data_IF_450021131204
#
_entry.id   IF_450021131204
#
_cell.length_a   1.000
_cell.length_b   1.000
_cell.length_c   1.000
_cell.angle_alpha   90.00
_cell.angle_beta   90.00
_cell.angle_gamma   90.00
#
_symmetry.space_group_name_H-M   'P 1'
#
loop_
_entity.id
_entity.type
_entity.pdbx_description
1 polymer ?
#
# COMPACT_ATOMS: atom_id res chain seq x y z
N UNK A 1 -37.05 24.75 12.56
CA UNK A 1 -37.73 24.46 12.36
C UNK A 1 -37.07 22.64 11.31
N UNK A 2 -37.97 21.77 11.45
CA UNK A 2 -37.49 20.54 10.76
C UNK A 2 -37.28 19.82 9.54
N UNK A 3 -36.02 19.65 9.07
CA UNK A 3 -35.72 19.47 7.30
C UNK A 3 -37.23 18.97 6.76
N UNK A 4 -38.01 18.30 7.12
CA UNK A 4 -39.46 18.31 6.47
C UNK A 4 -40.04 19.69 6.17
N UNK A 5 -39.82 20.24 7.09
CA UNK A 5 -40.94 21.91 7.05
C UNK A 5 -39.93 22.52 6.19
N UNK A 6 -39.07 22.51 6.02
CA UNK A 6 -38.18 23.84 4.93
C UNK A 6 -38.52 22.95 3.70
N UNK A 7 -38.27 21.71 3.10
CA UNK A 7 -38.46 20.80 2.42
C UNK A 7 -39.95 20.99 1.65
N UNK A 8 -40.97 21.03 2.44
CA UNK A 8 -42.19 21.36 2.32
C UNK A 8 -42.50 23.13 1.70
N UNK A 9 -41.64 24.04 2.13
CA UNK A 9 -41.71 25.23 2.13
C UNK A 9 -40.78 25.23 0.54
N UNK A 10 -39.71 24.68 0.54
CA UNK A 10 -39.55 24.90 -1.03
C UNK A 10 -39.92 24.28 -2.05
N UNK A 11 -40.54 23.15 -2.04
CA UNK A 11 -41.34 22.77 -3.36
C UNK A 11 -41.92 23.73 -3.95
N UNK A 12 -43.04 24.33 -3.52
CA UNK A 12 -43.56 25.46 -4.46
C UNK A 12 -42.70 26.62 -5.62
N UNK A 13 -41.70 26.18 -4.95
CA UNK A 13 -40.69 27.08 -6.20
C UNK A 13 -39.69 26.31 -6.47
N UNK A 14 -39.65 25.06 -6.71
CA UNK A 14 -39.15 23.73 -7.56
C UNK A 14 -39.70 23.32 -8.43
N UNK A 15 -41.07 23.45 -8.89
CA UNK A 15 -42.01 23.01 -9.70
C UNK A 15 -42.69 21.58 -8.95
N UNK A 16 -42.57 21.42 -7.66
CA UNK A 16 -43.06 20.83 -6.47
C UNK A 16 -42.43 19.43 -6.29
N UNK A 17 -43.34 18.30 -5.63
CA UNK A 17 -42.62 17.16 -5.22
C UNK A 17 -42.26 16.60 -6.00
N UNK A 18 -43.12 16.45 -7.27
CA UNK A 18 -43.14 15.47 -8.49
C UNK A 18 -41.89 15.98 -9.22
N UNK A 19 -40.90 16.80 -9.33
CA UNK A 19 -39.93 17.61 -9.88
C UNK A 19 -38.58 17.13 -9.03
N UNK A 20 -38.58 16.73 -7.55
CA UNK A 20 -37.64 15.58 -7.37
C UNK A 20 -37.32 13.95 -6.81
N UNK A 21 -36.33 14.02 -7.41
CA UNK A 21 -36.20 12.51 -8.21
C UNK A 21 -35.56 12.16 -6.67
N UNK A 22 -34.64 12.55 -6.12
CA UNK A 22 -33.83 12.36 -5.26
C UNK A 22 -33.56 12.82 -4.22
N UNK A 23 -33.47 13.22 -3.04
CA UNK A 23 -33.43 13.81 -1.68
C UNK A 23 -32.40 13.28 -1.12
N UNK A 24 -31.01 13.81 -1.22
CA UNK A 24 -29.56 13.19 -0.21
C UNK A 24 -29.45 14.05 0.72
N UNK A 25 -29.69 13.99 2.07
CA UNK A 25 -29.63 14.88 3.49
C UNK A 25 -27.86 14.98 3.55
N UNK A 26 -27.47 16.01 4.15
CA UNK A 26 -25.72 15.76 4.14
C UNK A 26 -25.84 16.97 5.47
N UNK A 27 -25.04 17.04 6.45
CA UNK A 27 -25.11 18.04 7.57
C UNK A 27 -25.07 19.21 7.19
N UNK A 28 -26.35 19.72 7.50
CA UNK A 28 -26.69 21.03 7.45
C UNK A 28 -27.30 21.41 6.08
N UNK A 29 -26.95 20.77 5.01
CA UNK A 29 -26.95 20.54 3.46
C UNK A 29 -27.73 19.54 2.70
N UNK A 30 -28.96 20.02 1.92
CA UNK A 30 -29.77 19.38 1.29
C UNK A 30 -29.83 19.02 -0.11
N UNK A 31 -29.83 18.10 -0.47
CA UNK A 31 -29.37 18.17 -1.82
C UNK A 31 -30.80 17.38 -2.88
N UNK A 32 -31.28 18.20 -3.74
CA UNK A 32 -32.10 17.96 -4.05
C UNK A 32 -31.93 17.53 -5.94
N UNK A 33 -32.07 16.01 -6.00
CA UNK A 33 -32.11 16.10 -7.61
C UNK A 33 -33.00 16.17 -8.25
N UNK A 34 -33.12 16.99 -9.06
CA UNK A 34 -34.59 17.65 -9.79
C UNK A 34 -34.29 17.22 -11.28
N UNK A 35 -35.90 16.59 -11.89
CA UNK A 35 -36.10 16.17 -13.21
C UNK A 35 -36.18 17.31 -14.39
N UNK A 36 -36.62 18.64 -13.77
CA UNK A 36 -36.54 19.60 -14.78
C UNK A 36 -35.66 20.94 -13.89
N UNK A 37 -34.84 21.31 -14.22
CA UNK A 37 -33.99 22.41 -13.38
C UNK A 37 -34.74 23.88 -14.00
N UNK A 38 -35.21 23.66 -15.17
CA UNK A 38 -35.74 24.87 -16.01
C UNK A 38 -36.79 25.40 -15.14
N UNK A 39 -37.36 24.82 -14.08
CA UNK A 39 -38.79 25.61 -13.30
C UNK A 39 -38.05 26.05 -11.53
N UNK A 40 -36.86 25.75 -12.05
CA UNK A 40 -36.77 26.67 -10.32
C UNK A 40 -36.30 27.94 -10.15
N UNK A 41 -37.10 28.39 -9.13
CA UNK A 41 -37.03 30.03 -8.92
C UNK A 41 -35.87 29.64 -7.89
N UNK A 42 -34.80 29.75 -8.29
CA UNK A 42 -33.33 30.40 -6.98
C UNK A 42 -33.49 31.51 -6.49
N UNK A 43 -34.37 32.01 -6.99
CA UNK A 43 -34.47 33.80 -5.70
C UNK A 43 -35.31 33.49 -4.56
N UNK A 44 -36.56 32.84 -4.86
CA UNK A 44 -37.71 32.72 -4.14
C UNK A 44 -36.97 31.64 -2.97
N UNK A 45 -36.45 30.42 -3.62
CA UNK A 45 -35.81 29.58 -2.55
C UNK A 45 -35.17 30.35 -1.85
N UNK A 46 -34.03 30.81 -2.00
CA UNK A 46 -32.89 31.33 -1.17
C UNK A 46 -33.98 32.58 0.12
N UNK A 47 -34.76 33.23 -0.10
CA UNK A 47 -35.83 33.76 0.69
C UNK A 47 -36.68 32.81 1.76
N UNK A 48 -36.79 31.40 1.36
CA UNK A 48 -37.09 30.39 1.89
C UNK A 48 -36.75 30.27 3.73
N UNK A 49 -37.44 30.79 4.73
CA UNK A 49 -37.44 30.81 5.86
C UNK A 49 -36.60 29.27 6.55
N UNK A 50 -35.23 29.39 6.79
CA UNK A 50 -34.41 27.81 7.09
C UNK A 50 -33.44 27.45 6.51
N UNK A 51 -33.59 28.26 4.95
CA UNK A 51 -32.33 27.92 4.10
C UNK A 51 -31.28 29.34 4.00
N UNK A 52 -30.12 28.85 4.10
CA UNK A 52 -28.75 29.81 4.62
C UNK A 52 -28.20 30.61 2.50
N UNK A 53 -28.31 29.26 2.01
CA UNK A 53 -27.90 29.59 0.39
C UNK A 53 -28.71 28.30 -0.61
N UNK A 54 -28.72 28.25 -1.45
CA UNK A 54 -29.24 27.77 -2.63
C UNK A 54 -28.88 28.08 -3.88
N UNK A 55 -27.92 26.78 -4.57
CA UNK A 55 -27.17 26.89 -5.69
C UNK A 55 -28.07 25.72 -6.43
N UNK A 56 -27.46 25.84 -7.80
CA UNK A 56 -28.38 25.09 -8.78
C UNK A 56 -26.99 24.61 -9.67
N UNK A 57 -26.78 23.54 -10.11
CA UNK A 57 -25.87 22.85 -10.72
C UNK A 57 -26.24 21.78 -11.48
N UNK A 58 -26.12 21.77 -12.67
CA UNK A 58 -26.48 20.21 -13.46
C UNK A 58 -27.61 19.42 -13.23
N UNK A 59 -29.11 20.50 -12.91
CA UNK A 59 -29.57 19.84 -12.28
C UNK A 59 -29.42 19.08 -10.59
N UNK A 60 -29.45 19.33 -10.28
CA UNK A 60 -28.84 19.22 -8.81
C UNK A 60 -29.04 20.48 -7.88
N UNK A 61 -29.61 20.86 -7.30
CA UNK A 61 -30.06 21.88 -5.98
C UNK A 61 -29.63 21.50 -5.20
N UNK A 62 -28.57 22.47 -4.30
CA UNK A 62 -28.24 22.10 -3.12
C UNK A 62 -28.67 23.72 -2.12
N UNK A 63 -29.47 22.88 -1.24
CA UNK A 63 -29.40 24.04 -0.30
C UNK A 63 -28.93 23.64 1.24
N UNK A 64 -28.41 24.94 1.51
CA UNK A 64 -27.84 25.35 2.95
C UNK A 64 -28.73 25.63 4.00
N UNK A 65 -28.81 24.95 4.74
CA UNK A 65 -30.24 25.05 6.08
C UNK A 65 -29.07 25.81 7.05
N UNK A 66 -30.12 26.54 7.71
CA UNK A 66 -30.00 27.29 8.89
C UNK A 66 -31.23 26.43 9.97
N UNK A 67 -29.69 25.59 11.14
CA UNK A 67 -30.00 24.69 12.11
C UNK A 67 -29.08 23.90 12.84
N UNK A 68 -29.41 23.96 14.13
CA UNK A 68 -28.25 22.90 15.07
C UNK A 68 -27.81 21.83 14.56
N UNK A 69 -26.36 21.70 15.03
CA UNK A 69 -25.97 20.52 14.89
C UNK A 69 -26.30 19.44 15.49
N UNK A 70 -27.48 18.38 15.06
CA UNK A 70 -27.84 17.43 15.77
C UNK A 70 -26.57 16.70 15.91
N UNK A 71 -25.90 16.08 17.05
CA UNK A 71 -25.20 14.75 17.11
C UNK A 71 -25.75 13.77 16.46
N UNK A 72 -25.74 13.10 15.46
CA UNK A 72 -26.22 11.77 15.21
C UNK A 72 -24.78 11.00 16.07
N UNK A 73 -25.07 10.08 16.96
CA UNK A 73 -24.40 8.90 17.60
C UNK A 73 -24.14 8.02 16.52
N UNK A 74 -22.91 8.28 15.94
CA UNK A 74 -21.71 7.29 15.60
C UNK A 74 -20.54 7.73 14.11
N UNK A 75 -20.49 8.94 14.03
CA UNK A 75 -19.45 9.63 13.43
C UNK A 75 -18.79 10.78 13.99
N UNK A 76 -17.43 10.06 14.72
CA UNK A 76 -16.58 10.97 15.38
C UNK A 76 -16.57 11.95 14.50
N UNK A 77 -16.45 13.69 14.67
CA UNK A 77 -16.20 14.90 14.18
C UNK A 77 -14.73 14.65 13.63
N UNK A 78 -14.70 14.84 11.91
CA UNK A 78 -13.09 14.40 11.67
C UNK A 78 -12.44 15.81 12.32
N UNK A 79 -11.78 15.14 13.74
CA UNK A 79 -10.82 16.25 13.71
C UNK A 79 -9.92 16.49 12.91
N UNK A 80 -9.28 17.87 12.93
CA UNK A 80 -8.27 18.75 12.23
C UNK A 80 -7.21 17.89 12.04
N UNK A 81 -6.80 17.23 11.17
CA UNK A 81 -5.48 16.36 11.20
C UNK A 81 -3.99 17.26 11.66
N UNK A 82 -3.83 18.44 11.55
CA UNK A 82 -2.75 19.39 12.70
C UNK A 82 -3.19 19.32 13.47
N UNK A 83 -4.03 19.26 14.50
CA UNK A 83 -4.91 19.13 15.85
C UNK A 83 -4.41 17.83 16.56
N UNK A 84 -4.80 16.64 15.55
CA UNK A 84 -4.58 15.41 15.76
C UNK A 84 -3.03 14.48 15.90
N UNK A 85 -2.27 15.72 14.81
CA UNK A 85 -0.89 15.58 14.87
C UNK A 85 0.28 15.62 15.94
N UNK A 86 -0.44 17.29 16.66
CA UNK A 86 0.38 17.57 17.34
C UNK A 86 -0.07 17.16 18.93
N UNK A 87 -1.53 16.48 19.34
CA UNK A 87 -1.77 16.11 20.14
C UNK A 87 -0.89 14.48 20.37
N UNK A 88 -0.56 13.71 19.18
CA UNK A 88 0.09 12.57 19.19
C UNK A 88 1.06 12.87 19.30
N UNK A 89 2.11 13.96 19.06
CA UNK A 89 3.24 14.42 19.55
C UNK A 89 3.22 14.62 20.62
N UNK A 90 2.89 15.70 21.34
CA UNK A 90 2.83 15.70 22.96
C UNK A 90 2.36 14.48 23.80
N UNK A 91 1.88 13.61 23.14
CA UNK A 91 1.24 12.01 23.91
C UNK A 91 2.43 11.70 24.01
N UNK A 92 3.49 11.23 22.64
CA UNK A 92 4.21 10.57 22.41
C UNK A 92 5.61 10.79 23.46
N UNK A 93 5.48 11.99 23.83
CA UNK A 93 6.46 12.54 24.75
C UNK A 93 7.15 13.75 24.14
N UNK A 94 6.66 14.34 23.29
CA UNK A 94 7.27 15.17 22.20
C UNK A 94 8.39 15.11 21.46
N UNK A 95 8.73 16.08 20.39
CA UNK A 95 9.67 15.94 19.64
C UNK A 95 11.30 15.48 19.96
N UNK A 96 11.49 15.99 21.16
CA UNK A 96 12.44 15.47 21.51
C UNK A 96 12.66 13.84 22.17
N UNK A 97 11.60 13.41 22.71
CA UNK A 97 11.39 12.19 22.53
C UNK A 97 11.65 10.73 21.44
N UNK A 98 11.14 11.22 20.12
CA UNK A 98 10.81 11.14 18.88
C UNK A 98 12.83 10.98 18.55
N UNK A 99 12.99 9.65 17.72
CA UNK A 99 14.12 9.35 17.16
C UNK A 99 13.47 9.85 15.85
N UNK A 100 12.75 8.61 15.69
CA UNK A 100 11.99 8.61 14.11
C UNK A 100 11.06 8.56 13.78
N UNK A 101 10.42 9.08 13.03
CA UNK A 101 9.23 8.43 12.33
C UNK A 101 8.78 7.86 11.05
N UNK A 102 7.84 6.60 10.85
CA UNK A 102 7.69 6.23 10.05
C UNK A 102 6.43 5.79 9.57
N UNK A 103 5.40 5.90 8.75
CA UNK A 103 4.23 5.19 8.94
C UNK A 103 4.18 3.80 7.73
N UNK A 104 3.41 2.85 8.07
CA UNK A 104 2.48 2.10 6.80
C UNK A 104 1.40 2.68 7.03
N UNK A 105 0.38 1.42 5.94
CA UNK A 105 -1.21 1.92 5.32
C UNK A 105 -1.95 2.40 6.78
N UNK A 106 -1.73 2.14 8.02
CA UNK A 106 -2.51 2.23 8.76
C UNK A 106 -2.16 2.62 9.94
N UNK A 107 -0.78 2.63 10.20
CA UNK A 107 0.07 3.21 11.79
C UNK A 107 1.28 4.28 11.71
N UNK A 108 1.02 4.83 12.53
CA UNK A 108 2.67 5.74 12.41
C UNK A 108 3.31 4.95 13.22
N UNK A 109 4.53 4.73 12.84
CA UNK A 109 5.77 3.77 14.10
C UNK A 109 6.72 5.08 14.58
N UNK A 110 6.89 5.21 15.64
CA UNK A 110 7.85 6.29 16.18
C UNK A 110 8.67 5.19 16.90
N UNK A 111 10.32 5.56 16.51
CA UNK A 111 11.22 5.29 17.59
C UNK A 111 11.21 6.17 17.97
N UNK A 112 11.33 5.81 19.73
CA UNK A 112 11.18 6.53 20.96
C UNK A 112 12.58 6.69 21.89
N UNK A 113 13.52 7.44 22.29
CA UNK A 113 13.69 7.27 23.09
C UNK A 113 14.20 7.06 24.36
N UNK A 114 12.74 7.06 25.21
CA UNK A 114 12.13 6.54 26.18
C UNK A 114 10.66 6.23 25.68
N UNK A 115 10.50 5.06 25.70
CA UNK A 115 9.02 4.33 25.98
C UNK A 115 8.48 4.73 27.12
N UNK A 116 8.64 4.99 28.04
CA UNK A 116 7.93 5.68 29.53
C UNK A 116 7.46 7.17 28.97
N UNK A 117 7.83 7.85 28.42
CA UNK A 117 7.99 9.12 28.59
C UNK A 117 6.10 9.23 28.21
N UNK A 118 5.95 8.40 26.68
CA UNK A 118 4.87 8.28 26.28
C UNK A 118 3.32 7.86 27.04
N UNK A 119 2.53 8.68 27.10
CA UNK A 119 1.20 8.77 27.60
C UNK A 119 0.10 7.56 27.30
N UNK A 120 0.92 6.21 26.82
CA UNK A 120 -0.10 5.04 26.51
C UNK A 120 -1.51 5.26 26.62
N UNK A 121 -2.24 5.24 27.56
CA UNK A 121 -3.30 5.45 28.15
C UNK A 121 -4.27 6.69 27.42
N UNK A 122 -3.95 7.68 27.58
CA UNK A 122 -4.33 8.92 27.29
C UNK A 122 -4.39 8.53 25.30
N UNK A 123 -2.86 8.28 24.43
CA UNK A 123 -3.20 8.10 22.97
C UNK A 123 -4.70 7.12 22.76
N UNK A 124 -4.49 6.25 23.99
CA UNK A 124 -5.75 5.30 23.17
C UNK A 124 -7.01 5.98 23.44
N UNK A 125 -7.07 6.97 24.81
CA UNK A 125 -8.53 7.75 24.53
C UNK A 125 -8.63 8.75 23.65
N UNK A 126 -7.46 9.17 22.90
CA UNK A 126 -7.50 9.88 21.89
C UNK A 126 -8.46 9.63 20.83
N UNK A 127 -9.20 10.86 19.92
CA UNK A 127 -9.88 10.71 19.48
C UNK A 127 -9.43 10.99 17.82
N UNK A 128 -9.83 10.05 17.08
CA UNK A 128 -9.19 9.67 15.60
C UNK A 128 -7.88 8.65 16.08
N UNK A 129 -7.43 7.99 17.07
CA UNK A 129 -6.66 7.58 17.80
C UNK A 129 -7.40 5.53 18.03
N UNK A 130 -6.94 4.54 16.97
CA UNK A 130 -7.67 3.14 16.82
C UNK A 130 -6.98 2.14 17.69
N UNK A 131 -5.62 2.72 18.14
CA UNK A 131 -4.72 1.94 19.07
C UNK A 131 -3.35 2.15 19.06
N UNK A 132 -2.73 1.79 20.59
CA UNK A 132 -1.36 1.85 20.39
C UNK A 132 -0.86 0.82 20.87
N UNK A 133 0.73 0.34 19.98
CA UNK A 133 1.52 -0.67 20.79
C UNK A 133 2.59 -0.21 20.09
N UNK A 134 3.18 -1.40 21.55
CA UNK A 134 4.80 -1.26 20.94
C UNK A 134 4.94 -2.69 20.22
N UNK A 135 5.58 -2.60 19.20
CA UNK A 135 6.28 -4.12 18.56
C UNK A 135 7.62 -3.55 17.71
N UNK A 136 8.57 -4.95 17.93
CA UNK A 136 9.81 -4.71 17.23
C UNK A 136 10.65 -3.35 17.47
N UNK A 137 10.43 -2.94 18.73
CA UNK A 137 11.00 -2.23 19.00
C UNK A 137 10.72 -0.74 19.16
N UNK A 138 9.53 -0.26 18.04
CA UNK A 138 8.93 0.83 17.56
C UNK A 138 7.26 0.77 18.65
N UNK A 139 7.56 2.40 18.61
CA UNK A 139 6.26 2.75 19.77
C UNK A 139 5.11 3.27 18.28
N UNK A 140 4.16 2.32 18.10
CA UNK A 140 3.07 1.93 17.14
C UNK A 140 1.69 2.59 17.62
N UNK A 141 1.40 3.80 16.63
CA UNK A 141 0.04 4.34 17.10
C UNK A 141 -1.14 3.98 15.83
N UNK A 142 -1.96 3.67 16.10
CA UNK A 142 -2.53 3.27 14.49
C UNK A 142 -3.92 3.97 14.55
N UNK A 143 -3.99 4.39 13.43
CA UNK A 143 -4.80 5.19 12.74
C UNK A 143 -5.59 5.23 11.71
N UNK A 144 -6.02 4.24 11.14
CA UNK A 144 -6.11 3.60 9.96
C UNK A 144 -6.12 4.31 8.71
N UNK A 145 -6.93 4.86 7.84
CA UNK A 145 -6.78 5.24 6.30
C UNK A 145 -6.12 6.84 6.52
N UNK A 146 -6.60 7.53 7.56
CA UNK A 146 -5.87 8.37 7.65
C UNK A 146 -4.57 8.52 8.23
N UNK A 147 -3.15 7.72 8.09
CA UNK A 147 -2.52 7.86 8.61
C UNK A 147 -0.79 8.65 7.93
N UNK A 148 -1.54 8.94 6.11
CA UNK A 148 -0.72 9.54 5.48
C UNK A 148 -1.19 11.11 6.00
N UNK A 149 -2.33 11.62 5.87
CA UNK A 149 -2.57 12.16 6.23
C UNK A 149 -1.92 13.06 7.52
N UNK A 150 -2.32 12.46 8.78
CA UNK A 150 -1.49 12.60 9.95
C UNK A 150 0.15 12.50 9.87
N UNK A 151 0.81 11.95 9.18
CA UNK A 151 2.35 11.85 9.29
C UNK A 151 2.69 12.48 8.65
N UNK A 152 1.74 13.61 7.30
CA UNK A 152 2.39 14.69 6.84
C UNK A 152 2.34 16.03 7.58
N UNK A 153 1.37 16.13 8.46
CA UNK A 153 1.10 16.92 9.58
C UNK A 153 1.67 17.10 10.68
N UNK A 154 2.26 16.03 11.44
CA UNK A 154 3.26 15.47 12.18
C UNK A 154 4.86 16.25 11.34
N UNK A 155 5.41 16.02 9.89
CA UNK A 155 5.88 16.34 9.87
C UNK A 155 6.40 17.50 9.64
N UNK A 156 5.11 18.15 9.20
CA UNK A 156 5.36 20.14 9.07
C UNK A 156 5.29 20.89 10.19
N UNK A 157 4.91 20.30 11.36
CA UNK A 157 5.05 20.81 12.68
C UNK A 157 6.56 20.08 13.62
N UNK A 158 7.08 19.36 12.69
CA UNK A 158 8.90 18.47 13.66
C UNK A 158 9.69 19.01 12.67
N UNK A 159 11.22 18.29 12.40
CA UNK A 159 12.31 18.41 11.98
C UNK A 159 12.62 17.03 11.46
N UNK A 160 11.35 16.18 11.76
CA UNK A 160 11.18 14.96 10.71
C UNK A 160 10.76 15.28 9.31
N UNK A 161 10.75 16.18 8.54
CA UNK A 161 10.36 16.59 7.32
C UNK A 161 11.61 16.01 6.46
N UNK A 162 13.15 16.12 6.97
CA UNK A 162 14.09 15.16 6.46
C UNK A 162 13.82 13.78 6.82
N UNK A 163 14.33 12.81 6.04
CA UNK A 163 14.84 11.50 6.49
C UNK A 163 16.11 11.79 7.82
N UNK A 164 15.23 11.44 8.87
CA UNK A 164 16.60 11.99 9.88
C UNK A 164 17.51 10.98 9.30
N UNK A 165 18.98 10.88 9.49
CA UNK A 165 19.74 10.48 9.52
C UNK A 165 20.01 9.31 10.65
N UNK A 166 19.47 8.01 10.40
CA UNK A 166 19.88 6.74 11.27
C UNK A 166 21.08 7.05 12.36
N UNK A 167 20.76 7.60 13.25
CA UNK A 167 22.03 7.47 14.35
C UNK A 167 21.67 6.53 15.39
N UNK A 168 21.12 4.96 14.82
CA UNK A 168 20.91 4.35 16.11
C UNK A 168 20.97 2.83 15.56
N UNK A 169 21.38 2.70 14.37
CA UNK A 169 22.05 1.35 13.01
C UNK A 169 23.64 0.90 13.39
N UNK A 170 24.25 1.50 14.11
CA UNK A 170 25.76 1.02 14.06
C UNK A 170 25.88 -0.38 15.12
N UNK A 171 25.07 -0.97 15.53
CA UNK A 171 25.47 -2.01 16.36
C UNK A 171 24.46 -3.35 16.23
N UNK A 172 23.85 -3.58 14.87
CA UNK A 172 22.82 -3.89 14.36
C UNK A 172 23.75 -5.26 13.52
N UNK A 173 23.24 -6.61 13.79
CA UNK A 173 23.74 -7.55 12.56
C UNK A 173 23.41 -6.63 11.26
N UNK A 174 24.60 -7.16 10.09
CA UNK A 174 24.28 -6.94 9.10
C UNK A 174 22.80 -7.41 8.62
N UNK A 175 22.55 -8.87 9.06
CA UNK A 175 20.67 -9.53 8.63
C UNK A 175 20.07 -8.66 8.83
N UNK A 176 20.25 -7.93 10.30
CA UNK A 176 18.91 -7.40 10.51
C UNK A 176 18.62 -5.75 9.73
N UNK A 177 19.49 -5.39 8.99
CA UNK A 177 19.37 -4.17 8.03
C UNK A 177 19.12 -4.62 6.70
N UNK A 178 19.51 -6.08 6.17
CA UNK A 178 19.02 -6.49 4.93
C UNK A 178 17.58 -6.54 4.68
N UNK A 179 16.78 -7.32 5.54
CA UNK A 179 15.92 -8.00 5.69
C UNK A 179 14.58 -6.44 5.85
N UNK A 180 14.61 -5.86 6.62
CA UNK A 180 13.87 -4.35 6.58
C UNK A 180 14.20 -3.72 5.47
N UNK A 181 15.29 -3.54 5.01
CA UNK A 181 15.82 -3.10 3.47
C UNK A 181 15.08 -3.66 2.45
N UNK A 182 15.04 -4.95 2.09
CA UNK A 182 13.92 -6.15 1.31
C UNK A 182 12.56 -5.50 1.35
N UNK A 183 12.18 -5.91 2.45
CA UNK A 183 10.67 -5.31 2.67
C UNK A 183 10.33 -3.87 2.46
N UNK A 184 11.17 -3.03 2.72
CA UNK A 184 10.87 -1.77 1.84
C UNK A 184 10.79 -1.23 0.72
N UNK A 185 11.94 -1.73 0.04
CA UNK A 185 11.80 -1.85 -1.61
C UNK A 185 10.54 -2.59 -2.22
N UNK A 186 9.91 -3.41 -1.50
CA UNK A 186 9.17 -4.21 -2.08
C UNK A 186 7.54 -3.87 -1.79
N UNK A 187 7.81 -3.42 -0.41
CA UNK A 187 6.34 -3.13 0.59
C UNK A 187 5.41 -2.10 -0.70
N UNK A 188 5.75 -0.94 -1.09
CA UNK A 188 5.37 -0.17 -1.61
C UNK A 188 4.22 -0.41 -3.13
N UNK A 189 4.93 -1.61 -3.91
CA UNK A 189 4.60 -2.10 -5.15
C UNK A 189 3.51 -3.02 -4.67
N UNK A 190 3.78 -3.88 -3.46
CA UNK A 190 2.76 -4.97 -3.08
C UNK A 190 0.95 -4.61 -3.50
N UNK A 191 0.78 -3.40 -2.62
CA UNK A 191 -0.98 -3.04 -3.34
C UNK A 191 -1.23 -3.01 -4.34
N UNK A 192 -0.21 -2.73 -5.42
CA UNK A 192 -0.77 -2.91 -6.93
C UNK A 192 -0.33 -4.21 -7.24
N UNK A 193 0.50 -5.08 -6.88
CA UNK A 193 0.30 -6.58 -6.89
C UNK A 193 -1.02 -7.20 -6.63
N UNK A 194 -1.49 -6.58 -5.14
CA UNK A 194 -3.05 -7.13 -4.72
C UNK A 194 -4.05 -6.92 -5.43
N UNK A 195 -3.98 -5.45 -5.94
CA UNK A 195 -4.74 -5.20 -7.00
C UNK A 195 -5.07 -5.88 -7.97
N UNK A 196 -4.02 -6.22 -9.17
CA UNK A 196 -3.57 -6.95 -10.05
C UNK A 196 -4.12 -8.35 -10.09
N UNK A 197 -3.61 -8.72 -8.50
CA UNK A 197 -4.32 -10.17 -8.58
C UNK A 197 -5.86 -10.28 -7.93
N UNK A 198 -5.94 -9.85 -7.79
CA UNK A 198 -7.89 -9.61 -7.75
C UNK A 198 -8.58 -9.51 -9.10
N UNK A 199 -7.79 -8.68 -10.27
CA UNK A 199 -7.98 -8.75 -11.33
C UNK A 199 -8.43 -10.24 -11.97
N UNK A 200 -7.03 -10.18 -11.74
CA UNK A 200 -6.47 -12.01 -12.18
C UNK A 200 -7.55 -13.32 -11.48
N UNK A 201 -8.19 -12.95 -10.16
CA UNK A 201 -8.90 -13.76 -9.25
C UNK A 201 -10.37 -14.05 -9.92
N UNK A 202 -10.60 -12.44 -10.36
CA UNK A 202 -11.90 -12.43 -10.91
C UNK A 202 -12.25 -12.86 -12.35
N UNK A 203 -11.37 -12.80 -12.97
CA UNK A 203 -10.93 -13.19 -14.43
C UNK A 203 -11.19 -15.18 -14.47
N UNK A 204 -10.07 -15.34 -13.73
CA UNK A 204 -10.30 -16.85 -13.50
C UNK A 204 -11.59 -17.20 -12.75
N UNK A 205 -12.60 -16.42 -12.03
CA UNK A 205 -13.66 -17.11 -11.37
C UNK A 205 -14.61 -17.30 -12.50
N UNK A 206 -15.12 -16.16 -13.73
CA UNK A 206 -16.21 -15.66 -14.35
C UNK A 206 -15.23 -16.83 -15.34
N UNK A 207 -14.24 -17.20 -15.92
CA UNK A 207 -14.05 -18.02 -16.67
C UNK A 207 -14.06 -19.76 -16.53
N UNK A 208 -13.98 -20.09 -15.03
CA UNK A 208 -13.96 -21.38 -14.48
C UNK A 208 -15.76 -20.99 -14.51
N UNK A 209 -16.50 -20.69 -14.59
CA UNK A 209 -18.07 -20.68 -14.56
C UNK A 209 -18.75 -20.50 -15.63
N UNK A 210 -17.84 -20.27 -16.92
CA UNK A 210 -17.75 -20.22 -18.14
C UNK A 210 -19.03 -19.41 -18.99
N UNK A 211 -18.75 -18.10 -18.06
CA UNK A 211 -19.34 -16.73 -18.23
C UNK A 211 -18.48 -15.78 -19.68
N UNK A 212 -16.99 -16.50 -19.47
CA UNK A 212 -16.10 -15.23 -20.35
C UNK A 212 -15.01 -16.78 -20.66
N UNK A 213 -15.11 -16.60 -22.09
CA UNK A 213 -13.83 -17.25 -22.96
C UNK A 213 -12.90 -16.50 -22.52
N UNK A 214 -11.60 -17.48 -22.26
CA UNK A 214 -9.97 -16.98 -22.40
C UNK A 214 -9.67 -15.93 -23.79
N UNK A 215 -10.13 -15.74 -25.24
CA UNK A 215 -10.03 -15.64 -26.33
C UNK A 215 -11.11 -14.00 -26.46
N UNK A 216 -12.04 -14.25 -25.59
CA UNK A 216 -12.62 -13.01 -25.82
C UNK A 216 -11.48 -11.67 -25.33
N UNK A 217 -12.24 -10.42 -26.29
CA UNK A 217 -10.77 -9.34 -26.26
C UNK A 217 -10.95 -8.78 -24.90
N UNK A 218 -12.42 -8.46 -24.17
CA UNK A 218 -12.25 -7.96 -23.14
C UNK A 218 -11.48 -8.78 -22.26
N UNK A 219 -11.20 -9.95 -21.92
CA UNK A 219 -10.55 -10.93 -20.99
C UNK A 219 -9.44 -10.52 -21.72
N UNK A 220 -8.54 -10.71 -22.51
CA UNK A 220 -7.28 -10.42 -22.76
C UNK A 220 -6.70 -9.29 -22.76
N UNK A 221 -7.66 -8.03 -22.50
CA UNK A 221 -7.21 -6.52 -22.11
C UNK A 221 -6.93 -6.94 -21.02
N UNK A 222 -7.88 -7.23 -19.82
CA UNK A 222 -7.80 -7.29 -18.69
C UNK A 222 -6.98 -8.07 -18.14
N UNK A 223 -6.76 -9.18 -18.70
CA UNK A 223 -5.54 -10.35 -18.12
C UNK A 223 -4.23 -9.39 -18.49
N UNK A 224 -3.70 -8.75 -19.91
CA UNK A 224 -3.05 -8.12 -20.27
C UNK A 224 -2.68 -6.89 -19.33
N UNK A 225 -3.60 -5.93 -18.70
CA UNK A 225 -3.26 -5.24 -17.63
C UNK A 225 -3.00 -5.86 -16.11
N UNK A 226 -3.76 -7.07 -15.91
CA UNK A 226 -3.42 -7.33 -14.80
C UNK A 226 -2.32 -8.04 -14.52
N UNK A 227 -1.67 -8.55 -15.52
CA UNK A 227 0.12 -9.14 -15.74
C UNK A 227 0.86 -8.02 -15.78
N UNK A 228 0.67 -7.16 -16.25
CA UNK A 228 1.60 -5.98 -16.29
C UNK A 228 2.43 -5.66 -15.33
N UNK A 229 2.15 -5.37 -14.04
CA UNK A 229 2.82 -5.13 -12.75
C UNK A 229 3.59 -6.04 -12.30
N UNK A 230 2.96 -7.39 -12.58
CA UNK A 230 3.99 -8.77 -12.81
C UNK A 230 5.34 -8.31 -13.04
N UNK A 231 4.97 -8.40 -14.62
CA UNK A 231 5.91 -8.39 -15.93
C UNK A 231 6.83 -7.20 -15.46
N UNK A 232 6.36 -6.31 -15.12
CA UNK A 232 7.07 -4.99 -15.24
C UNK A 232 7.96 -4.62 -13.53
N UNK A 233 7.62 -6.14 -12.93
CA UNK A 233 8.47 -5.83 -11.39
C UNK A 233 9.61 -5.24 -11.38
N UNK A 234 10.74 -5.97 -11.88
CA UNK A 234 12.41 -5.44 -11.81
C UNK A 234 12.14 -3.72 -11.74
N UNK A 235 11.18 -2.93 -12.74
CA UNK A 235 11.13 -1.31 -12.82
C UNK A 235 10.53 -0.83 -11.32
N UNK A 236 9.39 -2.18 -10.94
CA UNK A 236 8.75 -0.87 -9.70
C UNK A 236 9.72 -1.28 -8.59
N UNK A 237 11.08 -2.36 -8.64
CA UNK A 237 11.93 -2.87 -7.44
C UNK A 237 12.82 -1.19 -7.76
N UNK A 238 13.16 -1.03 -8.98
CA UNK A 238 14.12 -0.60 -9.25
C UNK A 238 13.80 1.39 -8.86
N UNK A 239 12.91 1.48 -8.79
CA UNK A 239 11.66 3.14 -8.43
C UNK A 239 12.18 3.03 -7.05
N UNK A 240 11.64 1.89 -6.19
CA UNK A 240 11.68 2.17 -5.10
C UNK A 240 12.78 2.22 -4.08
N UNK A 241 13.71 1.34 -4.75
CA UNK A 241 15.40 1.33 -4.86
C UNK A 241 16.29 2.87 -4.45
N UNK A 242 15.59 3.63 -5.74
CA UNK A 242 16.21 4.80 -6.00
C UNK A 242 15.60 5.65 -5.20
N UNK A 243 14.64 5.74 -4.95
CA UNK A 243 13.82 6.85 -3.41
C UNK A 243 14.01 6.36 -2.41
N UNK A 244 14.80 5.25 -2.06
CA UNK A 244 14.95 4.98 -0.12
C UNK A 244 16.30 5.57 -0.45
N UNK A 245 17.32 4.76 -1.57
CA UNK A 245 19.12 5.31 -1.65
C UNK A 245 19.09 6.84 -2.16
N UNK A 246 18.20 7.55 -2.10
CA UNK A 246 18.24 9.11 -2.75
C UNK A 246 19.50 9.13 -4.15
N UNK A 247 18.81 8.09 -5.29
CA UNK A 247 19.57 8.02 -6.54
C UNK A 247 18.60 8.61 -7.37
N UNK A 248 19.03 8.59 -8.62
CA UNK A 248 18.56 8.98 -9.86
C UNK A 248 17.40 7.92 -10.04
N UNK A 249 16.33 8.31 -9.85
CA UNK A 249 15.12 7.24 -9.85
C UNK A 249 15.06 6.73 -11.97
N UNK A 250 15.09 7.92 -12.79
CA UNK A 250 15.09 7.50 -14.22
C UNK A 250 16.28 6.29 -14.65
N UNK A 251 17.27 6.33 -13.90
CA UNK A 251 18.87 5.56 -14.19
C UNK A 251 18.24 4.31 -13.91
N UNK A 252 17.42 4.65 -12.37
CA UNK A 252 17.16 3.30 -11.92
C UNK A 252 16.05 2.32 -12.40
N UNK A 253 15.08 2.99 -12.55
CA UNK A 253 14.39 2.36 -13.45
C UNK A 253 14.20 1.98 -14.98
N UNK A 254 15.43 2.54 -15.49
CA UNK A 254 15.54 1.97 -17.05
C UNK A 254 16.84 0.79 -17.02
N UNK A 255 17.41 0.46 -15.67
CA UNK A 255 18.05 -0.58 -15.26
C UNK A 255 16.75 -1.54 -15.15
N UNK A 256 15.79 -1.77 -14.55
CA UNK A 256 14.46 -2.57 -13.80
C UNK A 256 14.24 -2.72 -15.49
N UNK A 257 13.74 -2.11 -16.45
CA UNK A 257 13.47 -1.96 -17.48
C UNK A 257 14.05 -2.57 -18.14
N UNK A 258 15.32 -2.73 -18.54
CA UNK A 258 16.27 -3.27 -19.24
C UNK A 258 16.64 -4.76 -18.81
N UNK A 259 16.50 -4.67 -17.88
CA UNK A 259 16.39 -6.28 -16.96
C UNK A 259 15.25 -7.42 -17.90
N UNK A 260 14.15 -6.54 -17.64
CA UNK A 260 13.07 -7.42 -18.35
C UNK A 260 12.75 -7.07 -19.78
N UNK A 261 13.72 -6.54 -20.20
CA UNK A 261 13.24 -6.46 -21.56
C UNK A 261 13.07 -7.53 -22.48
N UNK A 262 12.28 -7.92 -23.09
CA UNK A 262 12.01 -9.40 -23.80
C UNK A 262 12.75 -9.62 -25.29
N UNK A 263 13.55 -8.78 -25.67
CA UNK A 263 14.98 -9.32 -26.31
C UNK A 263 15.81 -10.11 -26.39
N UNK A 264 15.85 -9.85 -24.52
CA UNK A 264 17.35 -10.36 -23.58
C UNK A 264 16.50 -11.52 -22.99
N UNK A 265 15.25 -11.60 -22.77
CA UNK A 265 15.34 -12.45 -21.85
C UNK A 265 14.97 -13.58 -22.50
N UNK A 266 15.14 -15.18 -22.06
CA UNK A 266 14.85 -16.03 -22.64
C UNK A 266 15.22 -16.33 -23.75
N UNK A 267 16.22 -15.93 -24.23
CA UNK A 267 17.46 -15.74 -25.56
C UNK A 267 18.59 -15.97 -25.53
N UNK A 268 18.94 -17.19 -26.21
CA UNK A 268 20.35 -17.27 -26.25
C UNK A 268 21.27 -15.77 -27.24
N UNK A 269 21.96 -15.34 -26.18
CA UNK A 269 23.10 -14.30 -26.04
C UNK A 269 24.09 -14.74 -25.96
N UNK A 270 25.20 -15.35 -26.94
CA UNK A 270 26.51 -15.43 -27.22
C UNK A 270 27.44 -13.97 -26.59
N UNK A 271 28.23 -14.25 -25.45
CA UNK A 271 29.25 -13.36 -25.27
C UNK A 271 30.38 -14.03 -24.64
N UNK A 272 31.12 -13.45 -24.76
CA UNK A 272 32.57 -13.94 -24.18
C UNK A 272 32.93 -15.50 -24.74
N UNK A 273 32.25 -16.22 -25.71
CA UNK A 273 32.17 -17.18 -25.95
C UNK A 273 31.40 -18.30 -24.69
N UNK A 274 30.39 -17.96 -24.23
CA UNK A 274 29.74 -18.22 -23.44
C UNK A 274 28.58 -17.84 -23.72
N UNK A 275 27.18 -19.07 -23.55
CA UNK A 275 25.78 -19.11 -23.82
C UNK A 275 25.38 -18.40 -22.87
N UNK A 276 24.35 -17.19 -22.71
CA UNK A 276 23.70 -16.78 -21.62
C UNK A 276 22.13 -16.87 -21.87
N UNK A 277 21.29 -17.36 -21.32
CA UNK A 277 19.82 -17.96 -21.45
C UNK A 277 19.70 -17.04 -20.35
N UNK A 278 19.28 -15.84 -20.14
CA UNK A 278 18.63 -15.85 -18.15
C UNK A 278 17.15 -14.95 -18.97
N UNK A 279 16.54 -15.20 -17.74
CA UNK A 279 15.13 -14.53 -17.79
C UNK A 279 14.93 -14.02 -16.53
N UNK A 280 14.76 -12.67 -16.43
CA UNK A 280 14.26 -11.96 -15.20
C UNK A 280 13.26 -10.52 -14.84
N UNK A 281 12.06 -11.01 -16.37
CA UNK A 281 10.58 -10.70 -15.93
C UNK A 281 10.35 -11.47 -14.76
N UNK A 282 9.98 -10.66 -14.08
CA UNK A 282 8.84 -10.93 -12.99
C UNK A 282 9.43 -11.49 -11.70
N UNK A 283 10.92 -10.68 -11.87
CA UNK A 283 11.96 -11.38 -10.88
C UNK A 283 12.16 -10.39 -10.04
N UNK A 284 12.68 -10.61 -8.33
CA UNK A 284 12.57 -9.74 -7.39
C UNK A 284 14.28 -9.40 -7.26
N UNK A 285 14.79 -10.94 -6.54
CA UNK A 285 15.88 -10.41 -6.48
C UNK A 285 17.51 -9.82 -7.33
N UNK A 286 17.24 -10.42 -8.49
CA UNK A 286 18.16 -9.85 -9.45
C UNK A 286 17.98 -8.75 -10.13
N UNK A 287 17.03 -8.14 -10.12
CA UNK A 287 16.79 -6.61 -10.19
C UNK A 287 16.96 -6.23 -9.07
N UNK A 288 16.31 -6.18 -7.91
CA UNK A 288 16.78 -5.72 -6.28
C UNK A 288 18.95 -5.43 -6.23
N UNK A 289 19.10 -6.49 -6.39
CA UNK A 289 20.71 -6.53 -6.59
C UNK A 289 21.97 -5.95 -7.85
N UNK A 290 20.63 -5.74 -8.69
CA UNK A 290 21.90 -5.03 -9.91
C UNK A 290 21.44 -3.56 -9.87
N UNK A 291 19.92 -3.30 -8.92
CA UNK A 291 19.79 -1.77 -9.17
C UNK A 291 20.37 -0.93 -8.23
N UNK A 292 20.37 -1.99 -6.80
CA UNK A 292 22.13 -1.70 -5.91
C UNK A 292 23.26 -1.21 -6.58
N UNK A 293 23.51 -2.41 -6.89
CA UNK A 293 25.11 -1.91 -7.58
C UNK A 293 24.73 -0.44 -8.45
N UNK A 294 23.83 -0.67 -9.36
CA UNK A 294 23.48 1.06 -10.57
C UNK A 294 23.88 2.24 -9.45
N UNK A 295 23.21 2.03 -8.30
CA UNK A 295 23.38 3.16 -7.40
C UNK A 295 24.34 3.08 -6.98
N UNK A 296 25.42 2.47 -6.21
CA UNK A 296 26.80 2.40 -6.07
C UNK A 296 27.86 3.23 -6.98
N UNK A 297 27.42 2.53 -8.29
CA UNK A 297 28.43 2.97 -9.50
C UNK A 297 27.74 4.52 -9.57
N UNK A 298 26.24 4.63 -9.66
CA UNK A 298 26.05 5.70 -10.01
C UNK A 298 26.86 7.20 -8.70
N UNK A 299 26.78 6.67 -7.62
CA UNK A 299 27.73 7.38 -6.52
C UNK A 299 29.55 7.63 -6.24
N UNK A 300 29.15 6.80 -7.39
CA UNK A 300 31.39 6.27 -7.75
C UNK A 300 31.18 7.18 -8.72
N UNK A 301 30.67 7.15 -10.02
CA UNK A 301 30.64 7.99 -11.57
C UNK A 301 30.68 9.38 -11.09
N UNK A 302 29.28 9.62 -10.32
CA UNK A 302 29.48 11.14 -10.29
C UNK A 302 30.38 12.16 -9.15
N UNK A 303 31.02 11.17 -8.43
CA UNK A 303 32.27 11.56 -7.59
C UNK A 303 33.40 11.80 -8.51
N UNK A 304 33.78 11.16 -9.93
CA UNK A 304 34.77 10.95 -10.56
C UNK A 304 34.65 11.62 -12.36
N UNK A 305 33.26 11.85 -12.18
CA UNK A 305 33.34 12.31 -13.44
C UNK A 305 33.13 14.17 -13.42
N UNK A 306 33.16 14.74 -14.37
CA UNK A 306 33.25 16.36 -14.40
C UNK A 306 31.39 16.82 -14.60
N UNK A 307 31.42 17.50 -13.78
CA UNK A 307 30.52 18.10 -13.86
C UNK A 307 29.64 18.53 -15.48
N UNK A 308 29.98 18.93 -16.09
CA UNK A 308 29.64 18.93 -17.31
C UNK A 308 29.22 17.99 -18.30
N UNK A 309 29.92 16.80 -17.56
CA UNK A 309 29.54 15.23 -18.84
C UNK A 309 28.83 14.23 -17.66
N UNK A 310 28.31 14.49 -16.34
CA UNK A 310 28.16 13.22 -15.47
C UNK A 310 26.66 13.13 -16.16
N UNK A 311 25.93 14.22 -16.43
CA UNK A 311 23.95 14.27 -16.74
C UNK A 311 24.11 12.91 -17.56
N UNK A 312 24.90 13.12 -18.42
CA UNK A 312 24.62 12.03 -19.31
C UNK A 312 25.32 10.59 -19.52
N UNK A 313 26.61 10.98 -18.99
CA UNK A 313 27.77 9.96 -19.27
C UNK A 313 27.61 8.82 -18.25
N UNK A 314 27.06 9.16 -16.94
CA UNK A 314 26.70 8.68 -15.58
C UNK A 314 25.77 7.33 -16.33
N UNK A 315 24.97 7.75 -16.10
CA UNK A 315 23.59 6.62 -16.84
C UNK A 315 23.78 5.91 -17.92
N UNK A 316 24.49 6.50 -19.05
CA UNK A 316 25.00 6.03 -20.47
C UNK A 316 26.03 4.41 -19.67
N UNK A 317 27.18 5.32 -18.61
CA UNK A 317 28.54 3.97 -18.34
C UNK A 317 27.32 2.78 -17.89
N UNK A 318 26.26 3.42 -16.71
CA UNK A 318 25.34 2.13 -16.00
C UNK A 318 25.04 1.13 -16.84
N UNK A 319 24.24 1.82 -17.69
CA UNK A 319 23.69 0.61 -18.61
C UNK A 319 24.32 -0.17 -19.36
N UNK A 320 25.46 0.72 -19.97
CA UNK A 320 26.94 -0.51 -20.65
C UNK A 320 27.34 -1.42 -20.03
N UNK A 321 27.72 -1.43 -18.81
CA UNK A 321 28.79 -2.04 -17.53
C UNK A 321 27.89 -2.72 -16.64
N UNK A 322 26.96 -1.53 -15.59
CA UNK A 322 25.82 -2.61 -14.75
C UNK A 322 24.79 -3.40 -15.49
N UNK A 323 23.95 -2.69 -16.22
CA UNK A 323 23.49 -3.84 -16.77
C UNK A 323 24.02 -5.58 -17.45
N UNK A 324 24.82 -5.14 -18.11
CA UNK A 324 25.55 -6.77 -18.33
C UNK A 324 25.85 -7.60 -17.55
N UNK A 325 26.68 -6.65 -16.48
CA UNK A 325 27.35 -7.53 -15.03
C UNK A 325 25.99 -7.75 -14.99
N UNK A 326 25.01 -7.16 -13.89
CA UNK A 326 23.55 -7.03 -13.75
C UNK A 326 22.86 -8.96 -14.79
N UNK A 327 22.87 -8.71 -15.46
CA UNK A 327 22.22 -9.93 -16.34
C UNK A 327 23.30 -11.09 -16.31
N UNK A 328 24.85 -10.91 -16.44
CA UNK A 328 25.66 -12.07 -16.50
C UNK A 328 26.10 -12.70 -15.20
N UNK A 329 25.84 -11.74 -14.33
CA UNK A 329 26.40 -12.66 -12.99
C UNK A 329 25.77 -11.97 -11.96
N UNK A 330 25.36 -10.99 -11.40
CA UNK A 330 24.42 -10.56 -10.63
C UNK A 330 22.74 -11.51 -10.33
N UNK A 331 22.96 -11.36 -11.41
CA UNK A 331 21.07 -12.13 -11.86
C UNK A 331 21.10 -13.79 -11.56
N UNK A 332 22.04 -14.37 -12.16
CA UNK A 332 22.26 -16.04 -11.97
C UNK A 332 22.66 -16.17 -10.61
N UNK A 333 23.62 -15.38 -9.87
CA UNK A 333 23.78 -15.41 -8.55
C UNK A 333 22.34 -15.22 -7.38
N UNK A 334 21.88 -13.98 -7.67
CA UNK A 334 20.34 -14.08 -6.64
C UNK A 334 19.98 -14.86 -7.09
N UNK A 335 19.59 -15.78 -8.13
CA UNK A 335 18.65 -16.69 -8.31
C UNK A 335 18.93 -17.97 -7.60
N UNK A 336 20.61 -18.29 -7.63
CA UNK A 336 21.05 -19.50 -6.85
C UNK A 336 20.42 -19.14 -5.36
N UNK A 337 20.36 -17.69 -4.35
CA UNK A 337 20.27 -17.74 -3.48
C UNK A 337 18.37 -17.64 -3.16
N UNK A 338 17.66 -17.76 -4.59
CA UNK A 338 16.54 -17.91 -4.30
C UNK A 338 15.95 -19.53 -4.35
N UNK A 339 16.74 -19.87 -5.39
CA UNK A 339 16.99 -20.96 -5.36
C UNK A 339 17.13 -22.27 -4.12
N UNK A 340 18.46 -21.75 -2.97
CA UNK A 340 18.75 -22.31 -2.10
C UNK A 340 17.26 -22.34 -0.73
N UNK A 341 16.78 -21.22 -0.99
CA UNK A 341 15.33 -20.93 -0.22
C UNK A 341 14.62 -22.04 -0.56
N UNK A 342 13.60 -21.76 -1.91
CA UNK A 342 12.99 -23.02 -2.23
C UNK A 342 13.67 -24.55 -2.01
N UNK A 343 14.83 -24.78 -2.41
CA UNK A 343 15.76 -26.00 -1.72
C UNK A 343 14.88 -26.35 -0.56
N UNK A 344 15.33 -25.53 0.35
CA UNK A 344 14.83 -26.16 1.87
C UNK A 344 13.62 -26.22 1.81
N UNK A 345 12.29 -25.19 1.63
CA UNK A 345 11.20 -25.31 1.61
C UNK A 345 10.75 -26.65 0.88
N UNK A 346 11.17 -27.04 -0.06
CA UNK A 346 10.61 -28.31 -1.03
C UNK A 346 11.25 -29.55 -0.49
N UNK A 347 12.29 -29.56 0.19
CA UNK A 347 12.62 -30.54 1.27
C UNK A 347 11.93 -30.38 2.60
N UNK A 348 11.49 -29.49 2.89
CA UNK A 348 10.58 -29.68 4.29
C UNK A 348 8.81 -30.37 3.48
N UNK A 349 8.73 -29.98 2.38
CA UNK A 349 7.76 -30.21 1.90
C UNK A 349 7.47 -31.46 1.45
N UNK A 350 8.65 -32.92 0.68
CA UNK A 350 8.95 -33.39 0.44
C UNK A 350 9.06 -34.89 1.59
N UNK A 351 9.34 -34.06 2.48
CA UNK A 351 9.58 -34.68 4.19
C UNK A 351 7.74 -35.39 4.59
N UNK A 352 7.32 -34.08 4.60
CA UNK A 352 5.83 -34.65 5.04
C UNK A 352 4.97 -33.65 4.41
N UNK A 353 4.28 -33.32 3.72
CA UNK A 353 3.06 -32.26 3.74
C UNK A 353 2.51 -31.65 4.43
N UNK A 354 1.89 -32.65 5.37
CA UNK A 354 1.09 -32.43 6.52
C UNK A 354 1.78 -31.61 7.23
N UNK A 355 3.11 -31.85 7.79
CA UNK A 355 3.43 -31.39 8.84
C UNK A 355 4.58 -29.80 8.14
N UNK A 356 4.89 -29.83 6.99
CA UNK A 356 5.33 -28.20 5.86
C UNK A 356 4.19 -27.36 6.07
N UNK A 357 2.71 -27.86 5.66
CA UNK A 357 1.52 -26.69 6.04
C UNK A 357 1.76 -26.44 7.63
N UNK A 358 1.72 -26.88 8.28
CA UNK A 358 1.46 -27.17 9.80
C UNK A 358 2.61 -25.87 10.75
N UNK A 359 3.49 -26.63 10.03
CA UNK A 359 5.15 -25.32 10.31
C UNK A 359 5.25 -23.89 9.55
N UNK A 360 4.68 -23.83 8.19
CA UNK A 360 4.69 -23.23 7.48
C UNK A 360 3.57 -21.95 8.14
N UNK A 361 1.92 -22.84 7.97
CA UNK A 361 1.11 -22.05 8.50
C UNK A 361 1.15 -21.68 10.00
N UNK A 362 1.03 -22.25 10.55
CA UNK A 362 1.09 -22.19 12.24
C UNK A 362 1.87 -20.89 12.37
N UNK A 363 3.84 -21.07 11.80
CA UNK A 363 4.47 -19.68 12.60
C UNK A 363 4.27 -18.88 11.48
N UNK A 364 3.70 -18.88 10.17
CA UNK A 364 3.98 -17.71 9.58
C UNK A 364 3.51 -16.23 10.05
N UNK A 365 2.66 -16.04 11.01
CA UNK A 365 2.01 -15.00 11.39
C UNK A 365 2.51 -14.29 12.47
N UNK A 366 3.62 -15.36 13.38
CA UNK A 366 4.83 -14.61 14.05
C UNK A 366 5.86 -14.26 13.14
N UNK A 367 6.08 -14.60 11.92
CA UNK A 367 7.15 -14.58 10.74
C UNK A 367 6.59 -13.13 10.36
N UNK A 368 5.26 -12.66 10.36
CA UNK A 368 4.47 -11.22 10.03
C UNK A 368 4.77 -10.53 11.03
N UNK A 369 4.89 -10.93 11.83
CA UNK A 369 4.95 -9.97 13.38
C UNK A 369 6.38 -9.66 13.65
N UNK A 370 7.37 -10.13 13.08
CA UNK A 370 8.63 -10.34 13.24
C UNK A 370 9.26 -9.13 12.26
N UNK A 371 8.47 -9.22 10.96
CA UNK A 371 9.01 -8.90 9.93
C UNK A 371 9.73 -9.52 8.90
N UNK A 372 9.75 -10.65 8.70
CA UNK A 372 10.75 -11.67 8.58
C UNK A 372 10.15 -12.53 7.56
N UNK A 373 8.77 -12.44 6.81
CA UNK A 373 7.89 -13.67 6.40
C UNK A 373 8.10 -13.63 4.87
N UNK A 374 8.75 -12.26 4.49
CA UNK A 374 9.27 -12.24 2.99
C UNK A 374 10.28 -13.15 2.17
N UNK A 375 10.87 -13.76 3.45
CA UNK A 375 12.00 -14.86 3.09
C UNK A 375 11.52 -15.99 2.57
N UNK A 376 9.56 -16.52 2.74
CA UNK A 376 9.64 -17.22 2.34
C UNK A 376 8.18 -16.61 1.39
N UNK A 377 7.98 -15.66 1.09
CA UNK A 377 6.55 -15.05 0.18
C UNK A 377 7.38 -14.99 -0.85
N UNK A 378 8.53 -14.35 -0.98
CA UNK A 378 9.13 -13.92 -2.50
C UNK A 378 9.59 -14.80 -3.19
N UNK A 379 10.50 -16.26 -2.41
CA UNK A 379 10.38 -17.23 -3.70
C UNK A 379 9.60 -18.22 -3.97
N UNK A 380 8.44 -18.33 -3.15
CA UNK A 380 7.02 -19.16 -3.52
C UNK A 380 6.22 -18.39 -4.39
N UNK A 381 5.91 -16.75 -4.32
CA UNK A 381 5.77 -15.85 -5.48
C UNK A 381 6.60 -15.97 -6.49
N UNK A 382 8.02 -16.20 -7.03
CA UNK A 382 8.71 -16.41 -7.95
C UNK A 382 7.56 -17.57 -8.49
N UNK A 383 8.25 -18.75 -7.82
CA UNK A 383 7.92 -19.63 -8.11
C UNK A 383 6.35 -19.70 -9.13
N UNK A 384 5.34 -19.34 -8.29
CA UNK A 384 3.65 -18.92 -9.27
C UNK A 384 4.05 -18.16 -10.41
N UNK A 385 5.08 -17.20 -10.38
CA UNK A 385 4.91 -16.01 -11.36
C UNK A 385 5.56 -16.73 -12.57
N UNK A 386 6.50 -17.72 -12.23
CA UNK A 386 7.41 -18.47 -13.39
C UNK A 386 6.87 -19.91 -13.74
N UNK A 387 5.27 -19.57 -13.50
CA UNK A 387 4.37 -20.59 -13.91
C UNK A 387 4.44 -22.05 -13.12
N UNK A 388 5.08 -21.97 -12.40
CA UNK A 388 5.52 -23.27 -11.48
C UNK A 388 4.51 -23.52 -10.24
N UNK A 389 3.84 -24.67 -10.30
CA UNK A 389 3.42 -24.84 -9.12
C UNK A 389 4.17 -24.56 -7.68
N UNK A 390 3.59 -23.52 -6.62
CA UNK A 390 4.55 -23.69 -5.42
C UNK A 390 3.42 -23.99 -4.44
N UNK A 391 3.72 -25.00 -4.13
CA UNK A 391 3.45 -25.91 -2.86
C UNK A 391 3.12 -24.90 -1.55
N UNK A 392 4.53 -24.30 -1.43
CA UNK A 392 4.53 -23.14 -0.43
C UNK A 392 3.75 -22.04 -0.60
N UNK A 393 3.41 -21.30 -1.61
CA UNK A 393 2.73 -20.38 -1.69
C UNK A 393 0.52 -20.80 -1.58
N UNK A 394 0.73 -21.84 -1.88
CA UNK A 394 -0.81 -22.59 -1.45
C UNK A 394 -0.82 -22.48 0.01
N UNK A 395 -0.04 -23.39 0.94
CA UNK A 395 0.44 -22.46 2.22
C UNK A 395 -0.08 -21.66 2.97
N UNK A 396 0.44 -20.81 2.31
CA UNK A 396 0.12 -19.12 2.48
C UNK A 396 -1.09 -19.08 2.05
N UNK A 397 -1.58 -19.27 0.99
CA UNK A 397 -3.46 -18.81 1.21
C UNK A 397 -3.85 -19.43 2.20
N UNK A 398 -3.82 -20.52 2.76
CA UNK A 398 -4.53 -21.34 4.12
C UNK A 398 -4.49 -20.30 4.98
N UNK A 399 -3.71 -19.55 5.18
CA UNK A 399 -3.32 -18.58 6.82
C UNK A 399 -4.40 -17.65 6.26
N UNK A 400 -4.21 -16.99 5.18
CA UNK A 400 -5.07 -15.84 4.61
C UNK A 400 -6.27 -16.04 5.44
N UNK A 401 -7.26 -17.54 4.68
CA UNK A 401 -8.68 -17.72 5.15
C UNK A 401 -8.74 -17.75 6.53
N UNK A 402 -7.11 -17.92 7.46
CA UNK A 402 -7.81 -18.62 8.79
C UNK A 402 -7.29 -16.77 9.51
N UNK A 403 -6.92 -16.18 9.10
CA UNK A 403 -7.31 -14.60 9.47
C UNK A 403 -8.12 -14.16 9.70
N UNK A 404 -9.26 -14.23 8.41
CA UNK A 404 -10.03 -13.68 7.68
C UNK A 404 -11.31 -14.76 8.43
N UNK A 405 -11.15 -15.94 9.00
CA UNK A 405 -11.89 -16.93 9.99
C UNK A 405 -11.97 -15.85 11.02
N UNK A 406 -10.92 -15.44 11.88
CA UNK A 406 -11.11 -15.08 12.99
C UNK A 406 -11.24 -13.50 13.46
N UNK A 407 -10.91 -12.80 11.97
CA UNK A 407 -11.49 -11.21 11.97
C UNK A 407 -12.73 -11.39 12.00
N UNK A 408 -13.87 -12.26 11.10
CA UNK A 408 -15.00 -12.29 11.15
C UNK A 408 -16.04 -12.84 12.06
N UNK A 409 -15.15 -13.54 12.96
CA UNK A 409 -15.10 -14.11 14.57
C UNK A 409 -15.45 -13.12 15.28
N UNK A 410 -14.23 -12.68 15.16
CA UNK A 410 -14.40 -10.64 16.18
C UNK A 410 -15.19 -9.98 15.81
N UNK A 411 -15.44 -9.65 14.24
CA UNK A 411 -16.60 -9.25 14.23
C UNK A 411 -18.11 -8.93 14.77
N UNK A 412 -18.18 -10.73 14.45
CA UNK A 412 -19.81 -11.24 14.89
C UNK A 412 -20.00 -11.22 16.69
N UNK A 413 -18.87 -11.68 17.30
CA UNK A 413 -18.79 -11.46 18.99
C UNK A 413 -18.35 -10.37 19.54
N UNK A 414 -17.58 -9.54 19.02
CA UNK A 414 -17.26 -8.15 19.98
C UNK A 414 -17.96 -7.10 20.25
N UNK A 415 -18.12 -6.74 21.43
CA UNK A 415 -18.90 -5.70 21.61
C UNK A 415 -18.27 -4.28 21.46
N UNK A 416 -17.14 -4.27 21.38
CA UNK A 416 -15.93 -3.12 21.29
C UNK A 416 -16.02 -2.61 19.73
N UNK A 417 -16.65 -1.18 19.85
CA UNK A 417 -16.45 -0.73 18.46
C UNK A 417 -15.22 -0.45 18.00
N UNK A 418 -14.47 -0.38 18.63
CA UNK A 418 -12.96 0.07 18.26
C UNK A 418 -12.27 -1.20 17.77
N UNK A 419 -12.55 -2.86 18.31
CA UNK A 419 -12.31 -3.62 17.65
C UNK A 419 -12.61 -3.85 16.07
N UNK A 420 -14.19 -3.78 16.00
CA UNK A 420 -15.38 -3.75 14.79
C UNK A 420 -14.54 -2.64 13.89
N UNK A 421 -13.63 -1.36 14.26
CA UNK A 421 -13.33 -0.92 12.73
C UNK A 421 -12.13 -1.09 12.61
N UNK A 422 -11.35 -2.00 13.60
CA UNK A 422 -10.20 -2.44 13.31
C UNK A 422 -10.24 -4.25 12.13
N UNK A 423 -11.20 -4.88 12.65
CA UNK A 423 -11.38 -6.33 12.49
C UNK A 423 -12.15 -5.92 10.85
N UNK A 424 -13.18 -5.27 10.79
CA UNK A 424 -13.61 -5.09 8.91
C UNK A 424 -12.72 -5.21 8.11
N UNK A 425 -11.48 -3.95 8.17
CA UNK A 425 -10.48 -3.74 6.89
C UNK A 425 -9.70 -4.96 6.97
N UNK A 426 -9.16 -5.40 8.44
CA UNK A 426 -8.10 -6.33 8.32
C UNK A 426 -8.96 -8.10 7.61
N UNK A 427 -10.71 -8.44 7.80
CA UNK A 427 -11.20 -9.12 7.07
C UNK A 427 -11.14 -9.23 5.58
N UNK A 428 -11.47 -7.43 5.39
CA UNK A 428 -11.50 -7.70 3.69
C UNK A 428 -9.86 -7.69 3.24
N UNK A 429 -8.46 -6.97 3.78
CA UNK A 429 -7.28 -7.26 3.28
C UNK A 429 -6.76 -8.97 3.55
N UNK A 430 -7.67 -9.88 4.48
CA UNK A 430 -7.42 -11.16 4.22
C UNK A 430 -8.11 -11.64 2.64
N UNK A 431 -8.93 -11.47 3.29
CA UNK A 431 -10.02 -11.72 1.55
C UNK A 431 -9.04 -12.45 0.43
N UNK A 432 -8.28 -10.98 0.30
CA UNK A 432 -7.68 -10.98 -0.99
C UNK A 432 -5.94 -11.31 -0.61
N UNK A 433 -5.78 -12.01 0.34
CA UNK A 433 -4.27 -12.72 0.62
C UNK A 433 -3.05 -11.49 1.06
N UNK A 434 -3.68 -10.25 1.70
CA UNK A 434 -2.94 -9.14 2.63
C UNK A 434 -3.26 -9.82 4.30
N UNK A 435 -2.40 -10.22 4.78
CA UNK A 435 -3.14 -11.06 6.36
C UNK A 435 -1.84 -9.65 7.36
N UNK A 436 -1.52 -8.50 6.76
CA UNK A 436 -0.45 -7.92 7.74
C UNK A 436 -1.33 -6.47 8.65
N UNK A 437 -2.24 -6.21 8.14
CA UNK A 437 -3.28 -5.45 8.81
C UNK A 437 -3.50 -5.60 10.54
#
# INVERSE_FOLDING_TARGET
MAEQDILQSVYPYIGGQENVSRTIPRKGTLYLMLKDAGVVNLAAVNQVQGVISAELERGRLTLQLEGKEQEVPGMAEKRNGAELAKEILELVGGEENVISLTHCVTRLRFELKNVKKAQTEQLKKTNGVLGVMVAGGQYQVLIGARVQEIYDEVCKITRFAEPSKQQSEENKPFYSKILPFIAAAFSPSAMMLCAAGMIKGILALITALGWMSKEAGIYVLLSGIANAPFFFLPTLIGYNIAKRMKSDIFTAVTVGLALGMPSINGVDIELFGHVFNNTYTSTVLPAFFTVILAVYAERFLNKHLPDMVKGFLTPMLIFVIVVPIGYMLVGPAANLLADGVSFVMNLLYNFNHILSDVVIGGFYQILVVLGVHSVIVLPALMDVMAGTPSPNYASLGVVSFAVLGVTLGILCKTKSKKLKELALPAAVSALFGDTEP
#
